data_IF_368993641886
#
_entry.id   IF_368993641886
#
_cell.length_a   1.000
_cell.length_b   1.000
_cell.length_c   1.000
_cell.angle_alpha   90.00
_cell.angle_beta   90.00
_cell.angle_gamma   90.00
#
_symmetry.space_group_name_H-M   'P 1'
#
loop_
_entity.id
_entity.type
_entity.pdbx_description
1 polymer ?
#
# COMPACT_ATOMS: atom_id res chain seq x y z
N UNK A 1 -1.77 23.22 -10.06
CA UNK A 1 -1.34 22.88 -8.88
C UNK A 1 -1.54 21.72 -8.51
N UNK A 2 -2.57 21.15 -8.79
CA UNK A 2 -3.21 19.80 -8.52
C UNK A 2 -2.38 18.23 -9.30
N UNK A 3 -2.33 18.63 -10.41
CA UNK A 3 -1.63 17.30 -11.06
C UNK A 3 -0.24 16.80 -11.33
N UNK A 4 0.79 17.86 -10.46
CA UNK A 4 1.80 17.54 -10.18
C UNK A 4 2.36 16.74 -8.87
N UNK A 5 1.29 16.17 -8.11
CA UNK A 5 1.36 15.63 -7.15
C UNK A 5 1.27 13.86 -7.53
N UNK A 6 -0.13 14.28 -7.87
CA UNK A 6 0.31 12.76 -9.01
C UNK A 6 0.86 12.05 -9.90
N UNK A 7 1.83 13.14 -9.96
CA UNK A 7 2.58 12.30 -11.12
C UNK A 7 4.10 11.51 -10.37
N UNK A 8 4.42 12.39 -9.08
CA UNK A 8 5.48 11.60 -8.59
C UNK A 8 5.04 10.66 -8.11
N UNK A 9 4.42 9.83 -7.78
CA UNK A 9 3.46 8.62 -7.33
C UNK A 9 3.64 7.94 -8.25
N UNK A 10 4.14 8.12 -9.24
CA UNK A 10 4.00 7.36 -10.60
C UNK A 10 5.49 6.59 -10.81
N UNK A 11 6.43 7.25 -10.67
CA UNK A 11 8.05 7.55 -11.31
C UNK A 11 9.11 6.21 -10.50
N UNK A 12 8.36 5.46 -9.45
CA UNK A 12 9.43 4.36 -8.57
C UNK A 12 8.08 3.24 -8.97
N UNK A 13 7.73 2.84 -9.73
CA UNK A 13 7.27 1.33 -9.86
C UNK A 13 8.21 0.61 -10.12
N UNK A 14 8.57 -0.15 -9.75
CA UNK A 14 9.63 -1.44 -9.79
C UNK A 14 10.74 -1.40 -9.91
N UNK A 15 10.74 -1.30 -8.23
CA UNK A 15 12.53 -1.75 -7.51
C UNK A 15 12.42 -2.00 -6.27
N UNK A 16 11.34 -2.09 -5.22
CA UNK A 16 11.54 -1.71 -3.62
C UNK A 16 9.76 -2.39 -3.28
N UNK A 17 9.61 -1.88 -2.04
CA UNK A 17 8.83 -1.81 -1.15
C UNK A 17 7.42 -1.09 -1.56
N UNK A 18 6.63 -1.10 -2.19
CA UNK A 18 5.42 0.09 -2.19
C UNK A 18 4.86 0.23 -1.24
N UNK A 19 4.47 2.10 -0.96
CA UNK A 19 4.34 2.33 0.00
C UNK A 19 2.58 3.02 -0.25
N UNK A 20 1.80 2.84 1.09
CA UNK A 20 -0.06 3.29 0.21
C UNK A 20 0.00 4.34 1.32
N UNK A 21 -0.61 5.37 0.97
CA UNK A 21 -1.39 6.36 1.77
C UNK A 21 -2.97 6.15 1.60
N UNK A 22 -3.71 7.00 2.57
CA UNK A 22 -5.15 6.63 2.73
C UNK A 22 -5.66 7.53 1.64
N UNK A 23 -6.65 7.89 0.54
CA UNK A 23 -6.94 8.90 0.15
C UNK A 23 -8.05 9.62 1.16
N UNK A 24 -8.58 9.08 1.78
CA UNK A 24 -10.10 9.18 2.55
C UNK A 24 -9.81 8.78 4.17
N UNK A 25 -10.49 9.60 5.05
CA UNK A 25 -10.74 8.74 6.17
C UNK A 25 -11.66 7.77 6.22
N UNK A 26 -11.35 6.71 7.26
CA UNK A 26 -12.27 5.92 7.13
C UNK A 26 -12.35 4.71 7.71
N UNK A 27 -12.62 3.42 7.93
CA UNK A 27 -12.69 2.11 8.16
C UNK A 27 -11.92 1.09 7.24
N UNK A 28 -10.34 1.22 7.90
CA UNK A 28 -9.40 0.19 6.88
C UNK A 28 -9.88 -1.25 6.98
N UNK A 29 -10.30 -2.01 5.68
CA UNK A 29 -10.28 -2.78 5.18
C UNK A 29 -9.29 -3.92 4.99
N UNK A 30 -8.71 -5.08 5.01
CA UNK A 30 -7.39 -5.51 4.56
C UNK A 30 -7.82 -6.22 3.50
N UNK A 31 -7.27 -6.96 1.92
CA UNK A 31 -8.54 -7.91 0.96
C UNK A 31 -7.41 -8.60 1.13
N UNK A 32 -6.55 -8.50 1.50
CA UNK A 32 -5.35 -9.70 1.74
C UNK A 32 -4.70 -10.19 3.11
N UNK A 33 -4.62 -11.31 3.03
CA UNK A 33 -3.86 -12.19 4.03
C UNK A 33 -2.78 -12.45 4.12
N UNK A 34 -1.72 -11.89 5.53
CA UNK A 34 -0.44 -11.96 5.85
C UNK A 34 -0.01 -13.41 5.13
N UNK A 35 1.07 -13.63 4.33
CA UNK A 35 1.48 -14.25 3.83
C UNK A 35 1.05 -14.61 2.16
N UNK A 36 0.14 -14.16 1.50
CA UNK A 36 -1.06 -14.07 -0.03
C UNK A 36 0.43 -13.06 -0.65
N UNK A 37 0.51 -14.33 -2.03
CA UNK A 37 0.89 -13.05 -2.94
C UNK A 37 -0.15 -12.67 -3.51
N UNK A 38 0.77 -10.78 -3.83
CA UNK A 38 0.26 -10.10 -4.41
C UNK A 38 0.43 -9.52 -5.89
N UNK A 39 -0.65 -9.51 -6.78
CA UNK A 39 -0.06 -9.42 -7.96
C UNK A 39 0.10 -7.41 -8.22
N UNK A 40 0.49 -6.76 -9.37
CA UNK A 40 0.28 -5.45 -10.07
C UNK A 40 -1.36 -5.89 -10.49
N UNK A 41 -2.36 -4.61 -10.02
CA UNK A 41 -3.69 -4.13 -10.08
C UNK A 41 -4.61 -5.01 -9.08
N UNK A 42 -4.10 -5.77 -8.20
CA UNK A 42 -4.55 -6.27 -6.94
C UNK A 42 -5.23 -5.63 -6.17
N UNK A 43 -6.86 -5.35 -5.74
CA UNK A 43 -7.19 -4.92 -5.30
C UNK A 43 -6.51 -4.93 -3.42
N UNK A 44 -6.21 -3.98 -2.60
CA UNK A 44 -5.04 -4.73 -1.77
C UNK A 44 -6.11 -4.27 -0.25
N UNK A 45 -6.37 -2.59 -0.26
CA UNK A 45 -7.41 -1.92 0.57
C UNK A 45 -8.74 -1.39 0.13
N UNK A 46 -9.53 -1.82 0.94
CA UNK A 46 -10.85 -0.87 0.97
C UNK A 46 -10.54 0.10 2.18
N UNK A 47 -11.64 1.49 2.20
CA UNK A 47 -11.35 2.08 3.23
C UNK A 47 -13.07 2.86 3.01
N UNK A 48 -13.56 2.55 4.03
CA UNK A 48 -15.09 2.57 4.13
C UNK A 48 -15.88 3.75 4.88
N UNK A 49 -16.46 4.71 4.06
CA UNK A 49 -17.02 5.36 5.01
C UNK A 49 -18.20 5.03 5.92
N UNK A 50 -18.40 5.10 7.03
CA UNK A 50 -19.46 4.12 7.83
C UNK A 50 -20.30 5.45 8.15
N UNK A 51 -20.29 6.40 7.74
CA UNK A 51 -21.68 7.27 7.58
C UNK A 51 -22.29 7.09 6.14
N UNK A 52 -21.82 7.46 5.03
CA UNK A 52 -22.07 6.98 3.82
C UNK A 52 -22.32 5.21 3.02
N UNK A 53 -21.53 4.79 3.86
CA UNK A 53 -21.19 3.30 2.95
C UNK A 53 -20.45 3.28 1.68
N UNK A 54 -19.61 4.61 1.30
CA UNK A 54 -18.77 4.63 0.55
C UNK A 54 -17.82 3.96 0.25
N UNK A 55 -17.28 3.24 -0.33
CA UNK A 55 -15.46 2.09 -1.05
C UNK A 55 -14.84 3.21 -1.45
N UNK A 56 -13.60 3.40 -1.15
CA UNK A 56 -12.80 3.95 -1.41
C UNK A 56 -11.61 2.76 -1.31
N UNK A 57 -11.49 1.91 -2.67
CA UNK A 57 -10.42 0.47 -2.75
C UNK A 57 -9.04 1.64 -3.58
N UNK A 58 -7.94 0.66 -2.53
CA UNK A 58 -6.82 0.97 -3.14
C UNK A 58 -5.91 -0.63 -3.83
N UNK A 59 -5.48 -0.40 -5.20
CA UNK A 59 -4.83 -1.07 -6.08
C UNK A 59 -3.42 -1.35 -5.96
N UNK A 60 -2.68 -2.27 -5.80
CA UNK A 60 -1.10 -2.39 -5.94
C UNK A 60 -0.40 -2.35 -6.98
N UNK A 61 0.28 -1.31 -7.28
CA UNK A 61 1.70 -1.45 -8.55
C UNK A 61 3.02 -2.35 -8.66
N UNK A 62 2.94 -2.95 -7.21
CA UNK A 62 3.86 -3.82 -7.50
C UNK A 62 3.21 -5.20 -6.72
N UNK A 63 4.13 -6.35 -7.45
CA UNK A 63 4.14 -7.64 -7.56
C UNK A 63 4.89 -8.33 -5.96
N UNK A 64 4.68 -8.97 -5.12
CA UNK A 64 4.78 -9.26 -3.57
C UNK A 64 4.20 -10.28 -2.95
N UNK A 65 4.89 -10.54 -1.54
CA UNK A 65 4.16 -11.14 -0.66
C UNK A 65 3.99 -10.54 0.32
N UNK A 66 2.22 -10.21 0.93
CA UNK A 66 1.86 -9.42 2.09
C UNK A 66 2.62 -10.05 3.28
N UNK A 67 3.29 -9.35 3.91
CA UNK A 67 4.19 -10.09 5.47
C UNK A 67 3.86 -9.55 6.29
N UNK A 68 4.02 -8.25 6.48
CA UNK A 68 3.00 -7.63 7.75
C UNK A 68 1.31 -6.96 7.70
N UNK A 69 1.49 -7.20 8.58
CA UNK A 69 -0.09 -5.97 8.87
C UNK A 69 -0.28 -5.33 10.35
N UNK A 70 -0.73 -3.70 10.22
CA UNK A 70 -0.61 -3.30 11.43
C UNK A 70 -2.25 -3.58 11.88
N UNK A 71 -2.25 -3.54 13.24
CA UNK A 71 -3.90 -3.44 13.77
C UNK A 71 -4.45 -2.36 13.65
N UNK A 72 -4.71 -1.97 12.61
CA UNK A 72 -5.55 -0.63 12.31
C UNK A 72 -6.10 -0.82 12.06
N UNK A 73 -7.61 -0.06 12.64
CA UNK A 73 -9.08 -0.36 11.83
C UNK A 73 -9.75 1.32 11.44
N UNK A 74 -8.48 2.01 11.62
CA UNK A 74 -9.89 3.77 11.22
C UNK A 74 -8.44 4.13 10.85
N UNK A 75 -8.20 5.10 9.84
CA UNK A 75 -6.90 5.74 9.31
C UNK A 75 -7.83 7.27 9.10
N UNK A 76 -6.82 8.29 9.13
CA UNK A 76 -7.23 9.41 8.52
C UNK A 76 -6.27 9.38 7.22
N UNK A 77 -7.52 10.61 6.44
CA UNK A 77 -6.53 10.95 5.13
C UNK A 77 -5.03 11.36 5.31
N UNK A 78 -4.27 11.17 3.84
CA UNK A 78 -2.39 10.91 4.53
C UNK A 78 -1.88 10.12 5.07
N UNK A 79 -3.10 9.22 6.08
CA UNK A 79 -2.03 8.12 7.22
C UNK A 79 -1.69 7.14 6.17
N UNK A 80 -0.41 6.69 6.14
CA UNK A 80 0.50 5.49 5.72
C UNK A 80 -0.21 4.06 6.35
N UNK A 81 -0.22 3.28 5.30
CA UNK A 81 -0.93 2.07 5.45
C UNK A 81 -0.22 1.32 5.19
N UNK A 82 0.08 -0.22 5.31
CA UNK A 82 0.68 -0.99 5.60
C UNK A 82 1.64 -1.42 3.92
N UNK A 83 3.16 -1.23 4.22
CA UNK A 83 3.76 -1.51 2.63
C UNK A 83 3.70 -2.64 2.22
N UNK A 84 3.72 -3.32 0.83
CA UNK A 84 3.99 -4.27 0.17
C UNK A 84 5.28 -4.72 -0.56
N UNK A 85 6.02 -5.53 0.19
CA UNK A 85 7.05 -6.20 -0.16
C UNK A 85 6.99 -6.29 -1.95
N UNK A 86 8.02 -5.51 -2.51
CA UNK A 86 7.91 -6.20 -3.73
C UNK A 86 8.80 -7.43 -3.85
N UNK A 87 8.33 -8.72 -4.98
CA UNK A 87 9.28 -9.64 -4.74
C UNK A 87 10.87 -9.95 -4.60
N UNK A 88 11.30 -8.54 -5.32
CA UNK A 88 12.51 -9.18 -5.81
C UNK A 88 13.47 -8.05 -4.66
N UNK A 89 14.47 -8.32 -4.38
CA UNK A 89 15.57 -8.09 -3.70
C UNK A 89 16.40 -7.45 -4.58
N UNK A 90 16.55 -5.89 -4.38
CA UNK A 90 17.43 -4.93 -4.94
C UNK A 90 18.93 -4.68 -4.09
N UNK A 91 18.83 -5.36 -3.48
CA UNK A 91 20.31 -5.02 -2.80
C UNK A 91 20.83 -5.87 -3.03
N UNK A 92 22.26 -6.15 -2.96
CA UNK A 92 23.49 -7.02 -3.21
C UNK A 92 24.47 -6.60 -2.70
N UNK A 93 25.16 -7.16 -1.43
CA UNK A 93 25.75 -6.13 -0.56
C UNK A 93 25.30 -6.67 0.95
N UNK A 94 26.46 -6.18 2.13
CA UNK A 94 25.84 -6.04 3.62
C UNK A 94 24.64 -5.13 4.08
N UNK A 95 23.65 -5.44 4.03
CA UNK A 95 22.27 -4.94 4.60
C UNK A 95 23.03 -4.19 5.83
N UNK A 96 23.95 -4.56 7.14
CA UNK A 96 24.15 -4.24 8.18
C UNK A 96 25.78 -4.71 7.97
N UNK A 97 26.35 -3.31 7.78
CA UNK A 97 28.30 -3.28 8.61
C UNK A 97 28.39 -2.94 9.69
N UNK A 98 29.31 -3.48 10.86
CA UNK A 98 29.48 -3.14 11.86
C UNK A 98 30.10 -1.74 11.84
#
# INVERSE_FOLDING_TARGET
MELQSAFHAVSEAGRGSEQFYAPVSGILVHRAKIGDTICVGQPRFDIVDPLTDETTTLTSNTEGVFYMRRAIHFVTAGAPLDPVTGARAFRTGVLLGA
#
